data_IF_639962555432
#
_entry.id   IF_639962555432
#
_cell.length_a   1.000
_cell.length_b   1.000
_cell.length_c   1.000
_cell.angle_alpha   90.00
_cell.angle_beta   90.00
_cell.angle_gamma   90.00
#
_symmetry.space_group_name_H-M   'P 1'
#
loop_
_entity.id
_entity.type
_entity.pdbx_description
1 polymer ?
#
# COMPACT_ATOMS: atom_id res chain seq x y z
N UNK A 1 -8.29 7.58 24.41
CA UNK A 1 -7.52 6.17 23.22
C UNK A 1 -7.15 5.15 23.91
N UNK A 2 -7.91 4.21 23.48
CA UNK A 2 -6.85 2.87 24.09
C UNK A 2 -5.81 2.12 24.09
N UNK A 3 -4.94 1.99 23.99
CA UNK A 3 -3.59 1.97 23.84
C UNK A 3 -2.97 0.51 22.43
N UNK A 4 -3.88 -0.13 22.68
CA UNK A 4 -4.55 -0.76 21.39
C UNK A 4 -5.14 -0.12 19.65
N UNK A 5 -5.93 0.83 20.69
CA UNK A 5 -6.46 1.32 18.88
C UNK A 5 -5.31 2.27 18.75
N UNK A 6 -4.01 3.05 18.95
CA UNK A 6 -3.45 3.93 18.96
C UNK A 6 -2.42 3.30 17.64
N UNK A 7 -2.10 1.68 18.43
CA UNK A 7 -1.31 0.81 17.78
C UNK A 7 -1.48 0.59 16.48
N UNK A 8 -3.03 -0.07 15.94
CA UNK A 8 -4.09 0.11 14.90
C UNK A 8 -3.76 0.75 14.24
N UNK A 9 -3.95 1.86 14.18
CA UNK A 9 -3.30 3.42 13.55
C UNK A 9 -1.92 3.65 13.39
N UNK A 10 -1.42 3.06 13.91
CA UNK A 10 0.36 2.95 13.50
C UNK A 10 0.61 2.31 12.59
N UNK A 11 -0.12 0.67 12.26
CA UNK A 11 0.18 -0.56 11.59
C UNK A 11 -0.71 0.45 10.32
N UNK A 12 -1.79 0.85 10.41
CA UNK A 12 -2.49 1.09 9.34
C UNK A 12 -1.75 2.53 8.11
N UNK A 13 -0.95 3.61 8.86
CA UNK A 13 -0.05 4.22 7.73
C UNK A 13 0.80 3.83 6.76
N UNK A 14 1.29 2.72 7.37
CA UNK A 14 2.32 1.96 6.15
C UNK A 14 1.65 1.50 4.80
N UNK A 15 0.36 0.62 5.03
CA UNK A 15 -0.35 0.36 3.76
C UNK A 15 -1.21 1.34 3.29
N UNK A 16 -1.67 1.83 3.94
CA UNK A 16 -2.45 3.51 3.49
C UNK A 16 -1.32 3.98 2.65
N UNK A 17 -0.43 4.60 2.86
CA UNK A 17 0.62 5.16 2.72
C UNK A 17 0.96 4.71 0.90
N UNK A 18 1.68 3.39 1.12
CA UNK A 18 1.44 2.76 0.21
C UNK A 18 0.64 2.85 -0.93
N UNK A 19 -0.76 2.29 -0.69
CA UNK A 19 -2.13 2.37 -1.49
C UNK A 19 -2.03 3.64 -2.48
N UNK A 20 -2.29 4.92 -1.68
CA UNK A 20 -2.13 6.68 -2.11
C UNK A 20 -0.92 6.55 -3.03
N UNK A 21 0.43 6.36 -2.64
CA UNK A 21 2.01 6.66 -3.55
C UNK A 21 1.46 5.87 -4.30
N UNK A 22 1.33 4.43 -4.42
CA UNK A 22 1.39 3.28 -5.87
C UNK A 22 0.52 3.87 -6.59
N UNK A 23 -0.88 4.10 -6.03
CA UNK A 23 -2.03 4.74 -6.78
C UNK A 23 -1.70 5.83 -7.74
N UNK A 24 -1.27 7.02 -7.52
CA UNK A 24 -0.21 8.54 -7.53
C UNK A 24 0.79 7.95 -9.03
N UNK A 25 1.72 7.30 -8.20
CA UNK A 25 2.75 7.04 -9.09
C UNK A 25 2.48 5.94 -9.96
N UNK A 26 1.71 4.75 -10.13
CA UNK A 26 1.08 3.87 -11.31
C UNK A 26 0.15 5.35 -12.25
N UNK A 27 -0.76 6.21 -11.87
CA UNK A 27 -1.07 6.81 -12.30
C UNK A 27 0.23 8.37 -13.28
N UNK A 28 0.74 8.11 -12.75
CA UNK A 28 2.09 9.23 -13.52
C UNK A 28 2.20 8.60 -14.37
N UNK A 29 2.94 7.43 -14.15
CA UNK A 29 3.95 6.42 -15.05
C UNK A 29 3.01 5.85 -16.26
N UNK A 30 2.01 5.81 -16.07
CA UNK A 30 0.58 4.71 -17.00
C UNK A 30 0.52 6.28 -18.15
N UNK A 31 0.14 7.49 -18.08
CA UNK A 31 0.20 8.21 -18.29
C UNK A 31 1.38 8.67 -19.32
N UNK A 32 2.66 8.62 -18.77
CA UNK A 32 3.73 9.06 -19.31
C UNK A 32 3.95 7.80 -20.74
N UNK A 33 4.11 6.73 -20.24
CA UNK A 33 4.15 5.25 -20.96
C UNK A 33 3.18 5.57 -21.94
N UNK A 34 1.83 5.47 -21.96
CA UNK A 34 1.04 5.90 -22.96
C UNK A 34 0.63 7.01 -24.17
N UNK A 35 1.25 8.03 -22.94
CA UNK A 35 1.21 9.74 -23.92
C UNK A 35 0.12 10.06 -23.58
N UNK A 36 -0.84 10.15 -22.53
CA UNK A 36 -1.85 10.01 -22.08
C UNK A 36 -1.80 11.74 -21.43
N UNK A 37 -3.07 12.94 -22.14
CA UNK A 37 -2.53 14.06 -21.10
C UNK A 37 -3.69 14.18 -20.07
N UNK A 38 -2.84 14.31 -18.86
CA UNK A 38 -3.54 14.56 -17.70
C UNK A 38 -3.75 15.78 -17.50
N UNK A 39 -5.18 15.84 -18.10
CA UNK A 39 -5.53 17.78 -18.00
C UNK A 39 -6.92 17.77 -17.27
N UNK A 40 -7.19 18.94 -16.27
CA UNK A 40 -8.72 19.10 -15.87
C UNK A 40 -9.36 20.38 -16.68
N UNK A 41 -10.33 20.06 -17.64
CA UNK A 41 -11.02 20.96 -18.11
C UNK A 41 -12.14 21.42 -17.12
N UNK A 42 -12.25 22.84 -16.83
CA UNK A 42 -13.37 23.55 -16.55
C UNK A 42 -14.98 23.71 -16.73
N UNK A 43 -16.09 22.80 -15.95
CA UNK A 43 -16.89 22.72 -17.12
C UNK A 43 -17.92 24.06 -17.03
N UNK A 44 -17.83 25.28 -17.94
CA UNK A 44 -18.76 26.42 -17.44
C UNK A 44 -19.88 26.67 -16.71
N UNK A 45 -20.40 25.60 -16.30
CA UNK A 45 -22.01 25.86 -15.84
C UNK A 45 -22.20 25.24 -14.56
N UNK A 46 -21.09 25.03 -13.67
CA UNK A 46 -20.64 24.69 -12.61
C UNK A 46 -19.67 24.60 -11.80
N UNK A 47 -19.85 25.31 -10.74
CA UNK A 47 -18.58 25.67 -9.53
C UNK A 47 -17.56 25.02 -8.75
N UNK A 48 -17.69 23.64 -9.11
CA UNK A 48 -16.84 22.55 -9.11
C UNK A 48 -16.72 21.30 -10.11
N UNK A 49 -17.06 21.66 -11.40
CA UNK A 49 -17.22 20.66 -12.11
C UNK A 49 -16.21 20.59 -13.09
N UNK A 50 -15.11 19.08 -12.66
CA UNK A 50 -13.84 19.48 -13.74
C UNK A 50 -13.75 18.31 -14.60
N UNK A 51 -13.87 17.95 -15.38
CA UNK A 51 -13.89 17.10 -16.76
C UNK A 51 -12.10 16.84 -17.19
N UNK A 52 -12.09 15.50 -17.59
CA UNK A 52 -10.74 15.42 -17.91
C UNK A 52 -10.56 15.21 -19.22
N UNK A 53 -9.47 16.00 -19.67
CA UNK A 53 -8.72 15.76 -21.45
C UNK A 53 -9.27 14.77 -22.08
N UNK A 54 -8.46 13.42 -21.12
CA UNK A 54 -8.37 11.84 -21.78
C UNK A 54 -9.90 11.44 -22.26
N UNK A 55 -10.07 10.44 -22.83
CA UNK A 55 -11.00 10.04 -23.83
C UNK A 55 -11.31 8.97 -22.54
N UNK A 56 -12.58 8.50 -22.53
CA UNK A 56 -13.26 7.11 -21.43
C UNK A 56 -12.31 5.85 -21.84
N UNK A 57 -11.84 5.73 -22.74
CA UNK A 57 -10.56 4.56 -22.95
C UNK A 57 -9.48 4.72 -22.40
N UNK A 58 -8.78 5.99 -22.51
CA UNK A 58 -7.41 6.30 -22.21
C UNK A 58 -7.76 6.26 -20.44
N UNK A 59 -8.95 6.91 -19.70
CA UNK A 59 -9.18 6.74 -18.71
C UNK A 59 -9.42 5.18 -17.61
N UNK A 60 -9.58 4.77 -18.66
CA UNK A 60 -9.82 3.02 -18.12
C UNK A 60 -8.15 2.00 -18.15
N UNK A 61 -7.87 2.91 -19.57
CA UNK A 61 -6.28 2.44 -19.27
C UNK A 61 -5.50 2.82 -18.01
N UNK A 62 -5.85 4.40 -17.89
CA UNK A 62 -5.26 4.63 -16.77
C UNK A 62 -5.58 4.22 -15.60
N UNK A 63 -6.46 3.99 -15.07
CA UNK A 63 -6.94 3.15 -13.84
C UNK A 63 -6.99 1.24 -13.53
N UNK A 64 -6.32 0.86 -14.55
CA UNK A 64 -6.12 -0.45 -15.04
C UNK A 64 -4.94 -0.75 -14.27
N UNK A 65 -3.87 0.50 -14.99
CA UNK A 65 -2.58 0.25 -15.02
C UNK A 65 -2.19 0.41 -13.84
N UNK A 66 -2.28 1.91 -13.16
CA UNK A 66 -2.38 2.26 -12.25
C UNK A 66 -2.58 1.38 -11.00
N UNK A 67 -3.29 0.74 -10.91
CA UNK A 67 -4.64 -0.15 -10.08
C UNK A 67 -3.13 -1.50 -9.79
N UNK A 68 -3.33 -1.62 -11.19
CA UNK A 68 -1.81 -2.92 -11.22
C UNK A 68 -0.25 -2.38 -10.64
N UNK A 69 0.01 -1.29 -10.88
CA UNK A 69 1.06 -0.73 -9.78
C UNK A 69 0.77 -0.55 -8.42
N UNK A 70 -0.42 0.04 -8.16
CA UNK A 70 -0.47 -0.01 -6.80
C UNK A 70 -0.78 -1.40 -5.83
N UNK A 71 -1.27 -2.63 -6.73
CA UNK A 71 -1.19 -3.96 -6.20
C UNK A 71 -0.43 -4.78 -5.74
N UNK A 72 0.82 -4.27 -6.67
CA UNK A 72 2.23 -4.97 -6.66
C UNK A 72 3.46 -4.16 -5.42
N UNK A 73 2.75 -2.78 -5.41
CA UNK A 73 3.60 -2.26 -4.45
C UNK A 73 2.96 -2.71 -2.87
N UNK A 74 1.54 -2.73 -2.83
CA UNK A 74 0.94 -3.27 -1.74
C UNK A 74 1.21 -4.67 -1.45
N UNK A 75 1.52 -5.40 -2.60
CA UNK A 75 1.66 -7.00 -2.31
C UNK A 75 3.11 -7.46 -1.76
N UNK A 76 4.24 -6.40 -2.41
CA UNK A 76 5.52 -6.32 -1.94
C UNK A 76 5.60 -6.25 -0.41
N UNK A 77 4.68 -4.82 -0.21
CA UNK A 77 4.83 -4.96 1.51
C UNK A 77 4.35 -5.88 2.30
N UNK A 78 3.51 -6.13 1.79
CA UNK A 78 2.78 -7.32 2.68
C UNK A 78 3.33 -8.76 2.68
N UNK A 79 3.99 -9.05 1.79
CA UNK A 79 5.36 -9.98 2.01
C UNK A 79 5.98 -9.60 2.66
N UNK A 80 6.54 -8.47 3.34
CA UNK A 80 8.10 -8.10 3.86
C UNK A 80 7.15 -8.91 5.58
N UNK A 81 5.91 -8.15 5.34
CA UNK A 81 5.24 -8.73 7.35
C UNK A 81 5.23 -10.25 6.85
N UNK A 82 4.64 -10.92 6.12
CA UNK A 82 4.87 -12.37 5.66
C UNK A 82 6.37 -12.91 6.00
N UNK A 83 7.11 -12.41 5.43
CA UNK A 83 8.75 -12.96 5.47
C UNK A 83 9.31 -12.60 7.53
N UNK A 84 8.63 -11.53 7.65
CA UNK A 84 9.08 -11.39 8.97
C UNK A 84 8.26 -12.21 9.80
N UNK A 85 7.19 -13.08 10.02
CA UNK A 85 6.70 -13.37 10.19
C UNK A 85 7.20 -14.62 10.30
N UNK A 86 7.00 -15.25 9.26
CA UNK A 86 8.12 -16.77 8.93
C UNK A 86 9.85 -17.00 9.84
N UNK A 87 10.61 -16.19 9.99
CA UNK A 87 11.69 -15.79 10.29
C UNK A 87 12.19 -14.90 10.95
N UNK A 88 11.96 -14.19 11.32
CA UNK A 88 11.95 -13.18 12.47
C UNK A 88 10.82 -13.13 13.29
N UNK A 89 10.43 -14.03 13.77
CA UNK A 89 9.09 -14.47 14.66
C UNK A 89 10.02 -15.35 16.24
N UNK A 90 9.91 -14.08 17.35
CA UNK A 90 10.02 -14.42 18.49
C UNK A 90 10.16 -15.47 19.10
N UNK A 91 9.33 -16.35 19.00
CA UNK A 91 9.02 -17.65 19.59
C UNK A 91 10.04 -18.59 18.53
N UNK A 92 10.38 -18.52 17.45
CA UNK A 92 11.10 -19.34 16.67
C UNK A 92 12.03 -19.05 16.38
N UNK A 93 12.81 -17.73 16.28
CA UNK A 93 14.11 -17.65 16.18
C UNK A 93 15.49 -18.08 16.38
N UNK A 94 16.33 -18.38 15.45
CA UNK A 94 18.32 -19.21 16.23
C UNK A 94 18.70 -17.96 16.67
N UNK A 95 19.07 -18.72 17.85
CA UNK A 95 19.80 -17.76 18.52
C UNK A 95 20.84 -16.63 17.61
N UNK A 96 21.69 -17.96 16.78
CA UNK A 96 22.33 -17.57 15.80
C UNK A 96 22.20 -16.76 14.83
N UNK A 97 20.95 -16.56 14.51
CA UNK A 97 19.97 -15.39 13.60
C UNK A 97 20.16 -13.97 14.67
N UNK A 98 19.42 -14.09 16.04
CA UNK A 98 19.21 -13.14 16.63
C UNK A 98 20.78 -12.40 17.35
N UNK A 99 22.13 -13.27 17.20
CA UNK A 99 23.44 -12.61 17.60
C UNK A 99 23.58 -11.75 16.05
N UNK A 100 23.73 -12.21 14.96
CA UNK A 100 23.90 -11.52 13.45
C UNK A 100 22.76 -10.36 13.53
N UNK A 101 21.74 -10.64 14.19
CA UNK A 101 20.60 -9.08 13.62
C UNK A 101 21.24 -8.03 14.70
N UNK A 102 21.76 -8.51 16.03
CA UNK A 102 22.47 -7.87 17.62
C UNK A 102 23.68 -6.92 16.79
N UNK A 103 24.46 -7.42 15.88
CA UNK A 103 26.11 -7.31 15.85
C UNK A 103 25.62 -5.88 14.47
N UNK A 104 24.15 -6.20 13.82
CA UNK A 104 24.04 -5.04 13.02
C UNK A 104 23.20 -4.24 13.12
N UNK A 105 22.77 -4.16 14.69
CA UNK A 105 21.82 -3.01 15.49
C UNK A 105 20.13 -3.11 14.77
N UNK A 106 19.70 -4.65 14.24
CA UNK A 106 18.46 -5.17 13.34
C UNK A 106 17.53 -5.63 14.24
N UNK A 107 17.56 -5.41 15.62
CA UNK A 107 16.61 -6.69 16.53
C UNK A 107 15.52 -6.28 16.64
N UNK A 108 15.17 -5.13 15.76
CA UNK A 108 13.84 -4.15 15.68
C UNK A 108 13.17 -5.27 14.19
N UNK A 109 13.72 -5.84 13.95
CA UNK A 109 13.23 -6.94 12.57
C UNK A 109 12.84 -7.91 13.29
N UNK A 110 13.04 -8.31 14.56
CA UNK A 110 12.29 -9.67 15.54
C UNK A 110 11.28 -8.94 15.58
N UNK A 111 10.24 -9.52 15.57
CA UNK A 111 8.66 -9.28 16.06
C UNK A 111 7.69 -10.13 17.39
N UNK A 112 6.90 -9.28 17.82
CA UNK A 112 6.14 -10.70 18.57
C UNK A 112 4.61 -11.54 17.80
N UNK A 113 4.53 -12.02 17.87
CA UNK A 113 3.04 -12.84 17.74
C UNK A 113 1.85 -11.66 17.52
N UNK A 114 1.96 -10.72 18.44
CA UNK A 114 0.86 -9.79 18.63
C UNK A 114 1.23 -8.74 17.88
N UNK A 115 2.15 -8.09 17.23
CA UNK A 115 3.01 -7.44 16.23
C UNK A 115 2.15 -7.80 15.33
N UNK A 116 2.94 -8.97 14.30
CA UNK A 116 2.77 -9.77 13.27
C UNK A 116 1.26 -10.11 12.87
N UNK A 117 0.25 -10.74 13.89
CA UNK A 117 -0.98 -10.58 13.70
C UNK A 117 -2.07 -8.97 13.21
N UNK A 118 -1.89 -8.66 14.23
CA UNK A 118 -2.52 -6.90 14.18
C UNK A 118 -1.75 -6.43 13.00
N UNK A 119 -0.64 -6.15 12.42
CA UNK A 119 0.00 -5.98 11.14
C UNK A 119 -0.39 -6.55 9.66
N UNK A 120 -0.67 -7.82 9.80
CA UNK A 120 -1.41 -8.64 9.11
C UNK A 120 -2.79 -8.86 8.71
N UNK A 121 -3.40 -8.31 9.95
CA UNK A 121 -4.71 -8.46 9.72
C UNK A 121 -5.48 -6.47 8.83
N UNK A 122 -4.91 -5.75 9.36
CA UNK A 122 -4.38 -4.61 8.90
C UNK A 122 -4.43 -4.31 6.94
N UNK A 123 -3.09 -5.36 7.08
CA UNK A 123 -2.55 -5.30 5.71
C UNK A 123 -3.53 -6.19 4.89
N UNK A 124 -4.27 -6.89 4.94
CA UNK A 124 -5.35 -8.33 4.25
C UNK A 124 -6.49 -7.12 4.52
N UNK A 125 -7.07 -6.46 5.28
CA UNK A 125 -8.43 -5.21 5.48
C UNK A 125 -8.05 -4.45 4.14
N UNK A 126 -7.26 -3.54 4.16
CA UNK A 126 -6.51 -2.62 3.09
C UNK A 126 -6.48 -3.59 1.69
N UNK A 127 -5.84 -4.35 1.13
CA UNK A 127 -6.43 -4.98 0.18
C UNK A 127 -7.86 -5.26 -0.22
N UNK A 128 -8.67 -6.11 0.85
CA UNK A 128 -9.78 -6.09 0.52
C UNK A 128 -10.84 -5.06 0.11
N UNK A 129 -10.74 -3.49 1.04
CA UNK A 129 -10.90 -2.94 0.62
C UNK A 129 -10.51 -1.98 -1.08
N UNK A 130 -9.31 -2.04 -1.27
CA UNK A 130 -8.76 -1.51 -2.19
C UNK A 130 -9.38 -2.73 -3.67
N UNK A 131 -9.78 -3.50 -3.43
CA UNK A 131 -10.49 -4.26 -4.38
C UNK A 131 -12.00 -3.85 -4.64
N UNK A 132 -12.81 -3.63 -3.39
CA UNK A 132 -13.86 -3.24 -3.50
C UNK A 132 -14.58 -1.95 -3.60
N UNK A 133 -13.51 -1.17 -4.18
CA UNK A 133 -13.77 -0.09 -4.57
C UNK A 133 -13.57 0.09 -7.14
N UNK A 134 -13.26 -1.16 -6.93
CA UNK A 134 -13.26 -1.15 -8.43
C UNK A 134 -14.63 -1.36 -9.24
N UNK A 135 -15.67 -0.85 -8.90
CA UNK A 135 -17.39 -0.92 -9.44
C UNK A 135 -17.50 0.56 -9.29
N UNK A 136 -16.94 1.58 -9.78
CA UNK A 136 -17.23 2.80 -10.15
C UNK A 136 -16.70 3.63 -11.34
#
# INVERSE_FOLDING_TARGET
>A
MTPTLVKLIDYSLLPFALLVFGKVVGLYLTASVFGIELGLISVPEALLTFRTVADQADLQVLSSYSDLFMFVLVATGFSYVLIAALKFHDTHIDIKTVNILARYNLLMLIKTSYELYHSAAVWVIFYLDSNSGSFY
#
